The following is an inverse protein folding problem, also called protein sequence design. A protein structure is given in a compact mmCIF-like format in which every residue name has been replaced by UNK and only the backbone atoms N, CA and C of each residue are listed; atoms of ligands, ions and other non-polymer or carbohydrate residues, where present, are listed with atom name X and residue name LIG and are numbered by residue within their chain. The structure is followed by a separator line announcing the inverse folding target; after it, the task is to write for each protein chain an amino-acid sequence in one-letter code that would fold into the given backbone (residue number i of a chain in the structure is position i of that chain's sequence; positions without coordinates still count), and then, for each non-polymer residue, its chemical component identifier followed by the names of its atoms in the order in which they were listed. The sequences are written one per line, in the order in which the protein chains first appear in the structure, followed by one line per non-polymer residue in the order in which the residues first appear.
data_IF_268845611124
#
_entry.id   IF_268845611124
#
_cell.length_a   1.000
_cell.length_b   1.000
_cell.length_c   1.000
_cell.angle_alpha   90.00
_cell.angle_beta   90.00
_cell.angle_gamma   90.00
#
_symmetry.space_group_name_H-M   'P 1'
#
loop_
_entity.id
_entity.type
_entity.pdbx_description
1 polymer ?
#
# COMPACT_ATOMS: atom_id res chain seq x y z
N UNK A 1 -9.40 -24.33 -4.45
CA UNK A 1 -9.82 -23.15 -4.32
C UNK A 1 -8.27 -22.57 -3.83
N UNK A 2 -7.58 -21.43 -3.97
CA UNK A 2 -6.41 -20.82 -3.27
C UNK A 2 -7.11 -20.16 -1.76
N UNK A 3 -6.37 -20.53 -1.16
CA UNK A 3 -6.39 -20.13 0.33
C UNK A 3 -5.18 -19.46 0.37
N UNK A 4 -5.67 -18.02 -0.09
CA UNK A 4 -4.78 -16.69 0.47
C UNK A 4 -4.69 -16.97 2.04
N UNK A 5 -3.26 -17.02 2.46
CA UNK A 5 -3.14 -16.71 4.16
C UNK A 5 -4.07 -16.02 4.43
N UNK A 6 -4.55 -16.27 5.99
CA UNK A 6 -5.82 -15.43 6.24
C UNK A 6 -5.37 -13.87 6.53
N UNK A 7 -3.82 -13.72 6.81
CA UNK A 7 -3.07 -12.09 7.36
C UNK A 7 -3.70 -11.26 5.78
N UNK A 8 -3.37 -11.87 4.84
CA UNK A 8 -3.76 -11.27 4.00
C UNK A 8 -5.45 -10.60 2.93
N UNK A 9 -6.11 -10.94 3.89
CA UNK A 9 -7.65 -11.52 3.51
C UNK A 9 -8.25 -9.79 4.05
N UNK A 10 -9.02 -9.00 3.02
CA UNK A 10 -9.50 -7.38 3.05
C UNK A 10 -8.22 -6.52 2.92
N UNK A 11 -7.06 -6.96 2.65
CA UNK A 11 -6.43 -5.89 1.96
C UNK A 11 -6.40 -4.98 1.01
N UNK A 12 -6.63 -3.78 0.84
CA UNK A 12 -6.80 -3.25 -0.57
C UNK A 12 -5.56 -2.78 -0.88
N UNK A 13 -5.23 -2.97 -2.02
CA UNK A 13 -3.78 -2.79 -2.62
C UNK A 13 -3.77 -1.62 -3.37
N UNK A 14 -3.16 -0.06 -3.17
CA UNK A 14 -3.36 0.64 -4.41
C UNK A 14 -2.11 1.34 -4.54
N UNK A 15 -2.31 1.25 -5.56
CA UNK A 15 -0.35 1.11 -6.67
C UNK A 15 -0.82 2.33 -7.26
N UNK A 16 -0.40 3.59 -6.40
CA UNK A 16 -0.42 5.06 -6.90
C UNK A 16 1.27 5.01 -7.61
N UNK A 17 0.88 5.40 -8.58
CA UNK A 17 2.30 5.95 -9.80
C UNK A 17 2.02 7.82 -9.55
N UNK A 18 3.25 7.83 -8.65
CA UNK A 18 3.48 9.40 -8.40
C UNK A 18 4.67 9.61 -9.06
N UNK A 19 4.66 10.70 -9.53
CA UNK A 19 5.65 11.51 -10.34
C UNK A 19 7.22 12.06 -9.46
N UNK A 20 7.55 10.41 -8.70
CA UNK A 20 8.43 11.55 -7.35
C UNK A 20 10.14 11.70 -8.29
N UNK A 21 10.40 12.40 -7.89
CA UNK A 21 11.97 13.13 -8.38
C UNK A 21 13.15 12.90 -7.17
N UNK A 22 12.54 12.04 -6.21
CA UNK A 22 13.62 11.85 -4.93
C UNK A 22 13.12 10.19 -4.29
N UNK A 23 14.66 9.71 -4.73
CA UNK A 23 14.48 7.80 -4.29
C UNK A 23 14.46 7.33 -2.75
N UNK A 24 14.04 7.94 -1.70
CA UNK A 24 13.87 7.39 -0.50
C UNK A 24 12.28 7.62 -0.04
N UNK A 25 11.80 7.21 -0.33
CA UNK A 25 10.55 6.30 0.29
C UNK A 25 10.71 5.60 1.56
N UNK A 26 10.86 6.34 2.91
CA UNK A 26 11.55 5.88 4.05
C UNK A 26 10.21 5.08 4.62
N UNK A 27 10.22 3.65 4.09
CA UNK A 27 9.45 2.66 4.42
C UNK A 27 9.51 2.57 6.59
N UNK A 28 8.41 2.42 7.07
CA UNK A 28 8.11 2.44 8.56
C UNK A 28 7.07 1.17 8.98
N UNK A 29 7.55 0.46 9.80
CA UNK A 29 6.66 -0.79 10.85
C UNK A 29 5.57 0.07 11.71
N UNK A 30 4.25 0.16 11.83
CA UNK A 30 3.46 0.46 13.56
C UNK A 30 4.03 -0.55 14.30
N UNK A 31 4.84 -1.49 14.05
CA UNK A 31 5.34 -2.38 14.94
C UNK A 31 6.73 -1.44 15.51
N UNK A 32 7.27 -0.66 14.92
CA UNK A 32 8.54 0.39 15.21
C UNK A 32 8.41 1.36 16.57
N UNK A 33 6.59 1.68 16.27
CA UNK A 33 6.36 2.88 17.16
C UNK A 33 5.45 2.12 18.72
N UNK A 34 6.21 3.12 19.94
CA UNK A 34 5.84 2.67 20.57
C UNK A 34 4.27 3.54 20.93
N UNK A 35 3.77 3.11 22.53
CA UNK A 35 2.14 3.22 22.84
C UNK A 35 2.26 4.71 23.21
N UNK A 36 2.81 5.55 24.21
CA UNK A 36 2.94 6.40 24.78
C UNK A 36 4.14 7.69 23.93
N UNK A 37 4.09 8.45 24.73
CA UNK A 37 5.09 9.96 24.14
C UNK A 37 6.61 9.40 24.76
N UNK A 38 7.39 10.28 24.20
CA UNK A 38 8.71 9.49 24.51
C UNK A 38 8.91 8.47 24.11
N UNK A 39 8.44 7.42 23.40
CA UNK A 39 8.72 6.09 23.14
C UNK A 39 9.60 6.24 22.11
N UNK A 40 9.95 4.46 21.58
CA UNK A 40 10.64 4.26 19.97
C UNK A 40 9.52 4.74 18.89
N UNK A 41 9.99 5.94 17.63
CA UNK A 41 9.61 6.27 17.15
C UNK A 41 10.83 6.55 16.08
N UNK A 42 10.28 5.51 14.29
CA UNK A 42 11.76 5.51 13.43
C UNK A 42 11.46 6.88 12.74
N UNK A 43 10.67 7.74 13.00
CA UNK A 43 10.65 8.79 11.37
C UNK A 43 10.23 10.02 12.41
N UNK A 44 10.81 11.63 11.99
CA UNK A 44 10.45 12.38 11.98
C UNK A 44 8.63 13.00 11.77
N UNK A 45 8.54 12.61 10.41
CA UNK A 45 7.29 13.15 10.04
C UNK A 45 6.88 11.55 8.82
N UNK A 46 5.33 11.71 9.06
CA UNK A 46 4.62 10.88 7.91
C UNK A 46 4.02 11.71 7.01
N UNK A 47 4.43 11.57 5.63
CA UNK A 47 3.20 12.38 4.99
C UNK A 47 2.25 11.52 3.88
N UNK A 48 0.92 11.76 3.73
CA UNK A 48 0.03 10.61 3.03
C UNK A 48 -0.51 11.81 2.83
N UNK A 49 -1.34 11.25 1.77
CA UNK A 49 -2.61 11.37 0.43
C UNK A 49 -3.95 11.33 0.92
N UNK A 50 -4.83 12.24 1.39
CA UNK A 50 -6.23 11.83 1.91
C UNK A 50 -6.76 11.49 0.94
N UNK A 51 -8.58 11.07 0.98
CA UNK A 51 -9.46 10.96 0.20
C UNK A 51 -9.87 12.16 -0.90
N UNK A 52 -9.45 13.54 -0.61
CA UNK A 52 -10.02 14.40 -1.82
C UNK A 52 -8.56 14.68 -2.36
N UNK A 53 -7.43 13.88 -2.34
CA UNK A 53 -5.91 14.45 -3.10
C UNK A 53 -5.24 15.34 -2.40
N UNK A 54 -5.59 15.62 -1.02
CA UNK A 54 -4.58 16.39 -0.13
C UNK A 54 -3.48 16.06 0.28
N UNK A 55 -2.44 16.96 0.60
CA UNK A 55 -1.00 16.17 0.79
C UNK A 55 -1.42 16.69 2.21
N UNK A 56 -1.20 15.39 3.28
CA UNK A 56 -1.44 16.06 4.71
C UNK A 56 -0.06 15.42 5.34
N UNK A 57 0.83 15.87 5.93
CA UNK A 57 1.90 15.43 7.12
C UNK A 57 1.67 15.60 8.77
N UNK A 58 2.17 14.51 9.41
CA UNK A 58 1.82 14.33 10.91
C UNK A 58 3.09 14.22 11.13
N UNK A 59 3.09 15.15 12.30
CA UNK A 59 4.75 15.15 12.94
C UNK A 59 4.36 14.49 13.59
N UNK A 60 5.66 13.57 13.73
CA UNK A 60 6.15 12.49 14.87
C UNK A 60 6.62 12.74 16.18
N UNK A 61 7.07 14.05 16.32
CA UNK A 61 7.87 14.72 17.16
C UNK A 61 7.09 16.01 18.10
N UNK A 62 6.53 16.22 19.32
CA UNK A 62 6.32 17.79 19.55
C UNK A 62 6.75 18.83 19.11
N UNK A 63 6.59 19.85 18.44
CA UNK A 63 7.31 20.93 18.38
C UNK A 63 7.32 22.17 19.77
N UNK A 64 6.22 21.86 20.38
CA UNK A 64 5.97 22.77 21.06
C UNK A 64 5.40 21.95 22.66
N UNK A 65 5.00 23.22 23.66
CA UNK A 65 4.67 22.21 25.10
C UNK A 65 5.87 21.93 25.72
N UNK A 66 4.92 21.36 26.81
CA UNK A 66 5.82 20.20 27.83
C UNK A 66 6.48 18.89 27.61
N UNK A 67 6.16 18.52 26.37
CA UNK A 67 6.17 17.25 25.94
C UNK A 67 7.41 18.16 24.73
N UNK A 68 7.98 19.09 24.49
CA UNK A 68 9.09 19.54 23.65
C UNK A 68 9.68 18.60 23.04
N UNK A 69 10.14 17.90 21.92
CA UNK A 69 11.42 17.06 21.72
C UNK A 69 10.88 15.69 21.80
N UNK A 70 10.08 15.32 22.47
CA UNK A 70 9.49 13.99 22.68
C UNK A 70 8.93 13.63 21.43
N UNK A 71 9.22 11.83 21.14
CA UNK A 71 8.13 11.36 20.16
C UNK A 71 6.54 11.09 20.75
N UNK A 72 6.16 11.19 19.79
CA UNK A 72 4.57 11.11 19.74
C UNK A 72 4.05 9.34 19.73
N UNK A 73 3.47 8.68 21.18
CA UNK A 73 3.13 7.64 20.56
C UNK A 73 2.09 7.36 19.99
N UNK A 74 1.96 6.25 19.36
CA UNK A 74 0.61 5.60 18.51
C UNK A 74 -0.95 6.15 19.19
N UNK A 75 -0.87 6.10 20.33
CA UNK A 75 -1.93 7.22 20.80
C UNK A 75 -2.34 8.66 20.22
N UNK A 76 -1.37 9.48 20.55
CA UNK A 76 -1.12 10.66 20.21
C UNK A 76 -0.97 10.66 18.75
N UNK A 77 -0.93 10.19 17.78
CA UNK A 77 -0.92 9.96 16.38
C UNK A 77 -2.62 10.04 15.70
N UNK A 78 -3.43 8.90 16.69
CA UNK A 78 -4.41 8.65 16.56
C UNK A 78 -5.20 9.76 16.99
N UNK A 79 -5.16 10.51 17.64
CA UNK A 79 -5.81 11.55 18.05
C UNK A 79 -5.78 12.87 17.22
N UNK A 80 -4.54 13.29 16.93
CA UNK A 80 -4.10 13.77 15.24
C UNK A 80 -4.89 13.64 13.98
N UNK A 81 -4.66 12.11 14.07
CA UNK A 81 -5.41 11.40 12.77
C UNK A 81 -6.63 11.97 13.07
N UNK A 82 -7.78 12.00 14.13
CA UNK A 82 -8.89 12.05 14.23
C UNK A 82 -9.54 10.76 14.19
N UNK A 83 -8.89 9.97 15.09
CA UNK A 83 -9.09 8.32 15.24
C UNK A 83 -10.05 8.11 16.38
N UNK A 84 -11.56 7.88 16.70
CA UNK A 84 -11.19 7.78 17.89
C UNK A 84 -10.92 6.63 18.46
N UNK A 85 -10.16 6.64 19.64
CA UNK A 85 -9.80 5.10 20.55
C UNK A 85 -10.80 4.96 22.27
N UNK A 86 -11.05 3.55 21.79
CA UNK A 86 -11.89 3.01 23.33
C UNK A 86 -10.48 3.65 24.41
N UNK A 87 -11.51 3.64 25.87
CA UNK A 87 -10.52 4.15 27.05
C UNK A 87 -9.50 3.42 27.12
N UNK A 88 -9.91 1.83 27.30
CA UNK A 88 -8.85 0.68 27.35
C UNK A 88 -8.63 0.32 26.19
N UNK A 89 -8.02 0.56 25.69
CA UNK A 89 -7.24 -0.19 24.18
C UNK A 89 -5.95 -0.81 23.97
N UNK A 90 -5.37 -1.93 23.70
CA UNK A 90 -4.43 -2.48 23.79
C UNK A 90 -3.65 -1.97 22.88
N UNK A 91 -2.03 -2.45 23.16
CA UNK A 91 -1.28 -1.48 21.83
C UNK A 91 -1.57 -2.07 20.53
N UNK A 92 -1.35 -3.35 20.57
CA UNK A 92 -2.00 -4.24 19.39
C UNK A 92 -3.50 -4.43 18.34
N UNK A 93 -4.56 -3.77 18.89
CA UNK A 93 -5.58 -2.98 18.53
C UNK A 93 -5.64 -1.23 17.90
N UNK A 94 -4.82 -0.61 18.83
CA UNK A 94 -4.08 0.83 18.14
C UNK A 94 -3.78 0.26 16.42
N UNK A 95 -2.56 -0.49 16.67
CA UNK A 95 -1.76 -0.67 15.53
C UNK A 95 -2.64 -1.50 14.33
N UNK A 96 -3.61 -2.22 14.62
CA UNK A 96 -4.91 -2.57 13.75
C UNK A 96 -5.68 -1.57 13.39
N UNK A 97 -5.91 -0.52 13.97
CA UNK A 97 -6.82 0.53 13.74
C UNK A 97 -6.25 1.28 12.61
N UNK A 98 -5.18 1.99 13.39
CA UNK A 98 -3.81 2.62 12.23
C UNK A 98 -3.41 2.00 10.99
N UNK A 99 -3.53 0.82 11.12
CA UNK A 99 -2.98 -0.02 9.93
C UNK A 99 -3.83 0.23 8.65
N UNK A 100 -5.19 0.44 8.84
CA UNK A 100 -6.34 0.98 7.86
C UNK A 100 -6.01 2.42 7.51
N UNK A 101 -5.75 3.26 8.25
CA UNK A 101 -5.93 4.62 7.79
C UNK A 101 -4.43 4.83 6.93
N UNK A 102 -4.69 5.51 6.07
CA UNK A 102 -3.81 5.90 5.11
C UNK A 102 -2.57 5.89 5.09
N UNK A 103 -2.54 7.20 6.14
CA UNK A 103 -0.98 7.61 6.77
C UNK A 103 -0.12 6.60 7.05
N UNK A 104 -0.81 5.13 7.21
CA UNK A 104 0.29 4.30 8.06
C UNK A 104 0.00 2.58 6.76
N UNK A 105 -0.88 3.02 5.81
CA UNK A 105 -0.50 1.52 4.91
C UNK A 105 0.30 1.85 4.63
N UNK A 106 0.61 0.36 4.19
CA UNK A 106 2.02 0.27 3.46
C UNK A 106 2.30 0.39 1.96
N UNK A 107 2.62 1.17 1.67
CA UNK A 107 2.27 1.46 0.26
C UNK A 107 3.85 0.63 -0.60
N UNK A 108 3.79 0.19 -1.37
CA UNK A 108 4.95 -0.55 -1.80
C UNK A 108 5.49 0.24 -2.77
N UNK A 109 6.86 0.86 -2.93
CA UNK A 109 7.39 1.84 -3.37
C UNK A 109 8.05 1.11 -5.01
N UNK A 110 7.23 1.82 -6.04
CA UNK A 110 8.11 1.26 -7.16
C UNK A 110 8.88 3.23 -8.08
N UNK A 111 10.43 2.39 -8.08
CA UNK A 111 11.01 3.65 -8.49
C UNK A 111 10.05 4.06 -10.22
N UNK A 112 10.61 5.54 -10.25
CA UNK A 112 10.21 6.12 -11.56
C UNK A 112 10.74 5.48 -12.59
N UNK A 113 10.61 5.19 -14.03
CA UNK A 113 10.73 4.91 -15.03
C UNK A 113 11.37 3.13 -15.23
N UNK A 114 11.12 2.50 -14.23
CA UNK A 114 10.97 1.13 -13.80
C UNK A 114 9.66 0.58 -13.96
N UNK A 115 8.97 0.42 -15.05
CA UNK A 115 7.78 -0.44 -15.16
C UNK A 115 7.91 -1.82 -15.21
N UNK A 116 8.84 -2.18 -15.39
CA UNK A 116 9.47 -3.56 -15.42
C UNK A 116 9.35 -4.19 -13.97
N UNK A 117 9.38 -3.49 -12.58
CA UNK A 117 9.22 -3.80 -11.66
C UNK A 117 7.52 -3.68 -11.23
N UNK A 118 6.66 -3.69 -11.85
CA UNK A 118 5.13 -3.38 -11.51
C UNK A 118 4.71 -4.90 -12.10
N UNK A 119 4.49 -5.43 -11.22
CA UNK A 119 3.30 -7.28 -11.84
C UNK A 119 2.49 -6.90 -12.61
N UNK A 120 1.56 -5.45 -12.96
CA UNK A 120 0.64 -5.37 -13.54
C UNK A 120 1.47 -5.52 -15.54
N UNK A 121 2.57 -5.26 -15.64
CA UNK A 121 2.78 -5.04 -16.65
C UNK A 121 3.20 -6.40 -17.42
N UNK A 122 3.25 -7.24 -16.18
CA UNK A 122 3.10 -8.44 -16.94
C UNK A 122 2.03 -8.96 -16.83
N UNK A 123 1.01 -9.03 -16.35
CA UNK A 123 -0.37 -8.79 -16.85
C UNK A 123 -0.79 -8.46 -17.91
N UNK A 124 -0.46 -7.40 -18.47
CA UNK A 124 -0.99 -7.18 -19.66
C UNK A 124 0.29 -7.30 -20.95
N UNK A 125 1.28 -7.58 -20.76
CA UNK A 125 1.70 -8.28 -21.58
C UNK A 125 1.37 -9.73 -21.91
N UNK A 126 0.99 -11.11 -20.76
CA UNK A 126 0.34 -11.63 -20.86
C UNK A 126 -0.84 -11.50 -21.79
N UNK A 127 -2.12 -10.71 -21.33
CA UNK A 127 -3.41 -10.46 -22.28
C UNK A 127 -2.87 -10.19 -23.75
N UNK A 128 -2.18 -9.06 -23.56
CA UNK A 128 -1.87 -8.37 -25.59
C UNK A 128 -1.10 -9.68 -26.13
N UNK A 129 -0.54 -10.68 -25.73
CA UNK A 129 -0.21 -11.97 -26.04
C UNK A 129 -0.92 -12.81 -26.52
N UNK A 130 -2.07 -12.86 -25.80
CA UNK A 130 -3.73 -14.16 -25.57
C UNK A 130 -4.38 -13.12 -26.85
N UNK A 131 -4.88 -11.77 -26.64
CA UNK A 131 -5.47 -11.36 -27.66
C UNK A 131 -4.96 -11.12 -29.21
N UNK A 132 -3.53 -10.82 -29.39
CA UNK A 132 -2.53 -10.77 -30.66
C UNK A 132 -2.84 -12.69 -31.40
N UNK A 133 -2.09 -13.14 -30.64
CA UNK A 133 -2.32 -14.82 -30.97
C UNK A 133 -4.20 -15.23 -31.52
N UNK A 134 -4.94 -14.94 -31.18
CA UNK A 134 -6.54 -14.96 -31.13
C UNK A 134 -7.58 -14.27 -32.69
N UNK A 135 -6.83 -12.68 -32.33
CA UNK A 135 -7.75 -12.12 -32.76
C UNK A 135 -8.30 -12.15 -34.42
N UNK A 136 -9.01 -11.55 -35.05
CA UNK A 136 -9.38 -11.39 -36.21
C UNK A 136 -9.31 -9.73 -36.48
N UNK A 137 -8.75 -8.75 -35.64
CA UNK A 137 -8.23 -7.54 -36.34
C UNK A 137 -9.97 -6.92 -35.87
N UNK A 138 -10.79 -7.59 -35.65
CA UNK A 138 -12.40 -6.95 -35.16
C UNK A 138 -12.31 -6.54 -33.70
N UNK A 139 -13.22 -5.12 -33.69
CA UNK A 139 -13.49 -4.72 -32.00
C UNK A 139 -14.18 -5.94 -31.22
N UNK A 140 -15.64 -6.32 -31.97
CA UNK A 140 -16.30 -7.32 -30.90
C UNK A 140 -15.75 -8.63 -30.89
N UNK A 141 -14.69 -8.81 -31.39
CA UNK A 141 -13.83 -10.08 -30.98
C UNK A 141 -12.60 -9.68 -29.82
N UNK A 142 -12.23 -8.60 -30.28
CA UNK A 142 -11.21 -8.14 -29.65
C UNK A 142 -11.73 -7.66 -27.98
N UNK A 143 -12.30 -7.00 -27.95
CA UNK A 143 -13.65 -6.96 -26.27
C UNK A 143 -13.73 -8.84 -26.14
N UNK A 144 -14.48 -9.13 -26.51
CA UNK A 144 -14.58 -10.60 -26.12
C UNK A 144 -13.14 -11.52 -25.65
N UNK A 145 -11.87 -11.32 -26.04
CA UNK A 145 -10.98 -12.08 -25.75
C UNK A 145 -9.94 -11.02 -24.87
N UNK A 146 -10.24 -10.07 -24.56
CA UNK A 146 -9.76 -9.09 -23.33
C UNK A 146 -10.43 -10.50 -22.14
N UNK A 147 -12.11 -10.36 -21.79
CA UNK A 147 -12.22 -11.05 -20.94
C UNK A 147 -11.93 -12.62 -20.96
N UNK A 148 -11.57 -13.01 -21.96
CA UNK A 148 -11.33 -14.34 -22.32
C UNK A 148 -9.83 -14.71 -21.31
N UNK A 149 -9.26 -13.46 -21.78
CA UNK A 149 -7.63 -13.49 -21.65
C UNK A 149 -7.21 -13.14 -20.10
N UNK A 150 -8.23 -12.66 -18.97
CA UNK A 150 -8.13 -12.67 -17.89
C UNK A 150 -8.48 -13.80 -17.40
N UNK A 151 -9.82 -14.69 -17.53
CA UNK A 151 -9.86 -16.20 -17.36
C UNK A 151 -8.85 -17.09 -17.47
N UNK A 152 -7.84 -16.91 -18.58
CA UNK A 152 -6.91 -18.13 -18.62
C UNK A 152 -5.64 -17.36 -18.30
N UNK A 153 -5.89 -16.42 -17.77
CA UNK A 153 -4.40 -15.56 -17.02
C UNK A 153 -4.55 -16.23 -15.14
N UNK A 154 -6.02 -16.42 -15.03
CA UNK A 154 -6.44 -16.80 -13.76
C UNK A 154 -6.11 -18.49 -13.39
N UNK A 155 -6.06 -19.08 -14.65
CA UNK A 155 -6.28 -20.75 -14.70
C UNK A 155 -4.90 -21.15 -14.74
N UNK A 156 -3.86 -20.22 -15.43
CA UNK A 156 -2.43 -20.54 -15.24
C UNK A 156 -2.15 -20.21 -14.19
N UNK A 157 -2.53 -19.51 -13.21
CA UNK A 157 -1.90 -19.34 -12.01
C UNK A 157 -0.36 -18.58 -12.36
N UNK A 158 -0.65 -17.18 -13.67
CA UNK A 158 0.19 -16.52 -13.82
C UNK A 158 0.45 -15.69 -12.76
N UNK A 159 0.05 -14.84 -11.98
CA UNK A 159 -0.23 -13.78 -10.82
C UNK A 159 1.16 -14.48 -10.07
N UNK A 160 0.65 -15.60 -9.42
CA UNK A 160 2.01 -15.80 -8.82
C UNK A 160 3.07 -16.03 -9.11
N UNK A 161 3.52 -16.15 -10.67
CA UNK A 161 4.75 -16.09 -11.37
C UNK A 161 5.54 -14.75 -11.29
N UNK A 162 4.30 -14.06 -11.83
CA UNK A 162 4.95 -12.51 -11.71
C UNK A 162 5.25 -12.15 -10.55
N UNK A 163 4.62 -12.64 -9.27
CA UNK A 163 4.53 -11.88 -7.74
C UNK A 163 5.59 -12.23 -7.16
N UNK A 164 6.55 -13.54 -7.44
CA UNK A 164 7.46 -14.37 -7.26
C UNK A 164 8.58 -13.74 -7.84
N UNK A 165 8.63 -13.67 -9.33
CA UNK A 165 9.67 -12.73 -9.88
C UNK A 165 10.19 -11.43 -8.94
N UNK A 166 8.99 -10.25 -8.80
CA UNK A 166 8.91 -9.02 -8.16
C UNK A 166 9.75 -8.93 -6.60
N UNK A 167 9.23 -9.99 -5.72
CA UNK A 167 9.81 -10.31 -4.43
C UNK A 167 10.66 -10.88 -3.84
N UNK A 168 11.31 -11.55 -5.31
CA UNK A 168 12.92 -11.82 -4.52
C UNK A 168 13.42 -10.80 -4.37
#
# INVERSE_FOLDING_TARGET
MLELKQEYKNHQIEVIVDNARTHTTKSYSLQDFGRNIGTRCPVEKIEYVDENGATNVIECYFKNGTNKGKSKGLVELCKESRVQLPVQIKLDEIRKILSKHRAFQNIIYCPKYHCELNAIEGLWCNQKAFVRSRTDQSFEKMIKLISDSRIHFVKRKIALKLFRRFWR
#
